data_IF_121348986333
#
_entry.id   IF_121348986333
#
_cell.length_a   1.000
_cell.length_b   1.000
_cell.length_c   1.000
_cell.angle_alpha   90.00
_cell.angle_beta   90.00
_cell.angle_gamma   90.00
#
_symmetry.space_group_name_H-M   'P 1'
#
loop_
_entity.id
_entity.type
_entity.pdbx_description
1 polymer ?
#
# COMPACT_ATOMS: atom_id res chain seq x y z
N UNK A 1 -2.73 11.79 -23.62
CA UNK A 1 -2.63 10.67 -24.00
C UNK A 1 -1.07 10.12 -23.27
N UNK A 2 -0.50 9.31 -23.08
CA UNK A 2 0.73 8.88 -22.60
C UNK A 2 0.90 7.76 -23.00
N UNK A 3 2.44 7.29 -23.72
CA UNK A 3 2.78 6.54 -24.20
C UNK A 3 3.46 5.59 -22.58
N UNK A 4 2.69 4.22 -22.85
CA UNK A 4 3.29 3.64 -21.69
C UNK A 4 4.23 2.04 -21.82
N UNK A 5 5.23 2.60 -21.23
CA UNK A 5 6.93 2.16 -20.91
C UNK A 5 7.27 1.04 -20.20
N UNK A 6 5.98 0.32 -19.58
CA UNK A 6 6.51 -0.62 -19.10
C UNK A 6 5.18 -1.42 -19.05
N UNK A 7 4.92 -3.11 -18.80
CA UNK A 7 3.63 -3.88 -18.34
C UNK A 7 2.88 -3.49 -17.10
N UNK A 8 4.11 -3.16 -16.51
CA UNK A 8 3.51 -2.87 -14.83
C UNK A 8 2.59 -1.63 -14.97
N UNK A 9 2.79 -0.69 -15.33
CA UNK A 9 1.98 1.05 -15.91
C UNK A 9 0.83 0.71 -16.55
N UNK A 10 1.26 -0.43 -17.67
CA UNK A 10 -0.19 -0.87 -18.06
C UNK A 10 -1.38 -1.49 -17.51
N UNK A 11 -0.81 -2.26 -17.02
CA UNK A 11 -1.41 -3.27 -16.07
C UNK A 11 -2.33 -2.34 -14.57
N UNK A 12 -1.71 -1.14 -14.28
CA UNK A 12 -2.17 -0.14 -13.03
C UNK A 12 -3.03 0.25 -14.19
N UNK A 13 -3.15 1.18 -15.46
CA UNK A 13 -3.90 1.83 -15.76
C UNK A 13 -5.32 1.07 -16.17
N UNK A 14 -5.42 -0.60 -16.71
CA UNK A 14 -6.24 -0.97 -17.01
C UNK A 14 -6.56 -1.68 -15.65
N UNK A 15 -6.05 -2.15 -14.43
CA UNK A 15 -6.65 -2.03 -13.24
C UNK A 15 -7.20 -0.86 -12.40
N UNK A 16 -7.32 0.42 -12.65
CA UNK A 16 -8.26 1.57 -12.11
C UNK A 16 -9.78 1.37 -13.29
N UNK A 17 -10.27 0.71 -14.14
CA UNK A 17 -10.99 0.71 -14.29
C UNK A 17 -11.72 -1.29 -14.22
N UNK A 18 -11.15 -1.84 -13.65
CA UNK A 18 -11.64 -2.84 -13.35
C UNK A 18 -12.40 -3.26 -11.59
N UNK A 19 -12.49 -2.01 -11.27
CA UNK A 19 -13.30 -1.77 -9.92
C UNK A 19 -15.00 -2.30 -10.32
N UNK A 20 -15.41 -3.05 -9.39
CA UNK A 20 -16.85 -3.71 -9.76
C UNK A 20 -17.75 -2.44 -8.63
N UNK A 21 -18.86 -1.87 -9.49
CA UNK A 21 -19.59 -1.05 -8.49
C UNK A 21 -21.74 -1.57 -9.10
N UNK A 22 -22.42 -1.21 -8.41
CA UNK A 22 -23.65 -1.81 -8.59
C UNK A 22 -23.78 -0.87 -9.77
N UNK A 23 -24.60 -1.16 -11.09
CA UNK A 23 -25.02 -0.50 -12.21
C UNK A 23 -23.45 -0.19 -13.11
N UNK A 24 -22.84 -0.88 -13.25
CA UNK A 24 -21.74 -0.98 -14.32
C UNK A 24 -21.15 -2.49 -14.48
N UNK A 25 -21.87 -2.77 -15.59
CA UNK A 25 -21.15 -3.92 -16.40
C UNK A 25 -19.94 -4.37 -17.10
N UNK A 26 -19.86 -2.79 -17.80
CA UNK A 26 -18.34 -2.81 -18.18
C UNK A 26 -17.60 -1.78 -18.30
N UNK A 27 -16.36 -1.22 -18.56
CA UNK A 27 -15.69 -0.23 -18.65
C UNK A 27 -14.99 -0.46 -20.14
N UNK A 28 -14.93 1.04 -21.04
CA UNK A 28 -13.95 0.77 -22.62
C UNK A 28 -12.54 1.40 -22.55
N UNK A 29 -11.71 0.93 -22.53
CA UNK A 29 -10.17 1.06 -22.69
C UNK A 29 -10.38 2.20 -24.55
N UNK A 30 -10.29 3.28 -24.37
CA UNK A 30 -9.70 4.00 -25.26
C UNK A 30 -8.26 4.20 -25.20
N UNK A 31 -7.54 3.30 -26.17
CA UNK A 31 -5.70 3.28 -26.92
C UNK A 31 -5.69 3.78 -27.84
N UNK A 32 -5.69 5.46 -27.47
CA UNK A 32 -4.97 6.29 -29.33
C UNK A 32 -3.46 5.77 -29.85
N UNK A 33 -2.83 5.18 -28.41
CA UNK A 33 -1.32 5.33 -28.77
C UNK A 33 -0.93 3.87 -28.95
N UNK A 34 -1.85 2.74 -29.00
CA UNK A 34 -2.06 1.47 -29.22
C UNK A 34 -0.70 0.46 -28.62
N UNK A 35 -0.62 1.09 -27.17
CA UNK A 35 -0.23 0.55 -26.36
C UNK A 35 -0.65 -1.14 -25.84
N UNK A 36 -1.68 -1.27 -26.32
CA UNK A 36 -2.38 -2.54 -25.97
C UNK A 36 -2.03 -3.45 -27.19
N UNK A 37 -1.13 -3.21 -28.27
CA UNK A 37 -0.46 -4.06 -29.17
C UNK A 37 0.55 -4.21 -28.54
N UNK A 38 1.33 -3.77 -27.46
CA UNK A 38 2.75 -4.17 -26.81
C UNK A 38 2.65 -4.70 -25.84
N UNK A 39 1.17 -5.00 -24.99
CA UNK A 39 1.17 -5.14 -23.27
C UNK A 39 -0.33 -6.26 -23.37
N UNK A 40 -0.93 -6.76 -24.65
CA UNK A 40 -1.66 -7.74 -24.17
C UNK A 40 -1.55 -8.97 -24.26
N UNK A 41 -1.82 -9.20 -23.44
CA UNK A 41 -1.74 -10.50 -22.37
C UNK A 41 -2.81 -11.55 -22.21
N UNK A 42 -3.23 -11.77 -23.41
CA UNK A 42 -4.33 -12.91 -23.37
C UNK A 42 -4.72 -14.02 -22.47
N UNK A 43 -3.44 -14.55 -21.51
CA UNK A 43 -3.98 -15.07 -20.60
C UNK A 43 -4.40 -14.70 -19.33
N UNK A 44 -4.31 -13.43 -19.41
CA UNK A 44 -4.39 -12.31 -18.64
C UNK A 44 -5.46 -11.98 -19.03
N UNK A 45 -5.80 -11.30 -19.65
CA UNK A 45 -6.65 -10.32 -20.00
C UNK A 45 -7.70 -10.69 -20.82
N UNK A 46 -7.96 -12.21 -20.92
CA UNK A 46 -8.66 -12.83 -21.81
C UNK A 46 -9.08 -12.26 -22.82
N UNK A 47 -10.22 -13.01 -23.90
CA UNK A 47 -10.08 -12.05 -25.28
C UNK A 47 -11.19 -11.00 -25.20
N UNK A 48 -10.66 -10.12 -25.97
CA UNK A 48 -11.55 -8.38 -26.02
C UNK A 48 -13.16 -8.86 -26.98
N UNK A 49 -13.89 -8.28 -25.77
CA UNK A 49 -15.52 -8.43 -26.11
C UNK A 49 -15.17 -7.13 -27.32
N UNK A 50 -16.34 -7.67 -28.70
CA UNK A 50 -16.13 -6.44 -29.40
C UNK A 50 -16.65 -5.42 -28.59
N UNK A 51 -16.55 -3.92 -28.77
CA UNK A 51 -17.27 -2.91 -28.47
C UNK A 51 -18.46 -2.44 -28.65
N UNK A 52 -19.43 -2.07 -27.08
CA UNK A 52 -20.96 -2.53 -27.74
C UNK A 52 -21.00 -1.79 -28.72
N UNK A 53 -22.09 -2.09 -29.74
CA UNK A 53 -22.31 -1.34 -30.43
C UNK A 53 -23.12 0.41 -29.89
N UNK A 54 -22.92 1.16 -30.84
CA UNK A 54 -22.88 2.38 -29.79
C UNK A 54 -24.40 2.89 -30.14
N UNK A 55 -25.07 2.17 -28.69
CA UNK A 55 -26.60 2.37 -28.06
C UNK A 55 -27.02 4.06 -28.53
N UNK A 56 -27.48 4.31 -29.32
CA UNK A 56 -28.10 5.63 -30.31
C UNK A 56 -28.41 6.68 -29.25
N UNK A 57 -27.64 6.67 -27.96
CA UNK A 57 -28.16 7.94 -27.13
C UNK A 57 -27.58 9.16 -27.33
N UNK A 58 -28.38 9.90 -27.60
CA UNK A 58 -27.69 11.18 -27.83
C UNK A 58 -28.64 11.83 -28.97
N UNK A 59 -29.71 12.85 -28.98
CA UNK A 59 -30.36 13.63 -29.79
C UNK A 59 -29.44 15.06 -30.16
N UNK A 60 -27.99 14.40 -29.97
CA UNK A 60 -27.43 15.46 -30.95
C UNK A 60 -27.58 16.35 -32.28
N UNK A 61 -27.90 17.65 -32.49
CA UNK A 61 -28.21 17.63 -33.76
C UNK A 61 -26.99 17.70 -34.75
N UNK A 62 -27.13 17.40 -36.23
CA UNK A 62 -25.72 17.37 -36.97
C UNK A 62 -24.98 18.82 -36.42
N UNK A 63 -23.63 18.27 -36.45
CA UNK A 63 -22.29 18.66 -36.29
C UNK A 63 -22.65 20.33 -36.20
N UNK A 64 -22.81 21.22 -35.64
CA UNK A 64 -22.80 22.98 -36.02
C UNK A 64 -21.43 23.22 -37.31
N UNK A 65 -20.64 22.74 -36.81
CA UNK A 65 -19.17 22.95 -37.68
C UNK A 65 -19.35 22.01 -39.23
N UNK A 66 -19.02 21.15 -39.07
CA UNK A 66 -19.40 20.17 -40.30
C UNK A 66 -20.83 19.50 -41.26
N UNK A 67 -21.94 19.93 -40.35
CA UNK A 67 -23.38 19.34 -40.80
C UNK A 67 -23.51 17.96 -40.79
N UNK A 68 -22.63 17.28 -40.24
CA UNK A 68 -22.50 15.85 -40.69
C UNK A 68 -23.06 14.84 -39.58
N UNK A 69 -23.57 13.72 -39.56
CA UNK A 69 -23.64 12.68 -38.27
C UNK A 69 -23.24 11.29 -38.92
N UNK A 70 -22.39 10.72 -38.52
CA UNK A 70 -21.27 11.20 -36.71
C UNK A 70 -20.43 12.66 -37.18
N UNK A 71 -20.05 13.04 -36.71
CA UNK A 71 -19.03 14.74 -37.10
C UNK A 71 -17.59 14.03 -37.66
N UNK A 72 -16.96 14.41 -39.02
CA UNK A 72 -16.13 14.36 -39.47
C UNK A 72 -14.85 15.45 -39.35
N UNK A 73 -15.25 16.70 -38.40
CA UNK A 73 -14.00 17.25 -37.79
C UNK A 73 -13.17 16.61 -37.36
N UNK A 74 -11.64 16.48 -37.85
CA UNK A 74 -10.71 16.52 -37.56
C UNK A 74 -9.99 17.52 -35.69
N UNK A 75 -10.58 16.69 -34.78
CA UNK A 75 -9.85 18.16 -33.93
C UNK A 75 -8.31 17.15 -33.57
N UNK A 76 -7.47 18.51 -33.61
CA UNK A 76 -6.19 18.29 -33.08
C UNK A 76 -6.00 18.23 -32.04
N UNK A 77 -4.95 16.95 -31.75
CA UNK A 77 -4.85 16.87 -30.22
C UNK A 77 -4.20 17.89 -29.53
N UNK A 78 -4.63 18.40 -28.29
CA UNK A 78 -4.24 19.64 -27.69
C UNK A 78 -3.14 19.18 -26.65
N UNK A 79 -1.96 20.08 -26.89
CA UNK A 79 -0.70 20.31 -26.62
C UNK A 79 -0.38 20.13 -25.75
N UNK A 80 0.87 18.78 -25.20
CA UNK A 80 1.00 18.04 -23.37
C UNK A 80 1.47 19.64 -22.82
N UNK A 81 1.56 19.24 -21.66
CA UNK A 81 1.80 20.64 -20.91
C UNK A 81 3.60 20.79 -21.55
N UNK A 82 3.95 22.03 -21.31
CA UNK A 82 5.10 22.00 -21.63
C UNK A 82 6.21 22.21 -20.88
N UNK A 83 5.93 21.97 -19.66
CA UNK A 83 7.16 22.05 -18.00
C UNK A 83 6.66 20.23 -18.06
N UNK A 84 5.49 19.81 -17.78
CA UNK A 84 6.02 18.34 -17.35
C UNK A 84 5.49 17.01 -18.40
N UNK A 85 5.43 17.70 -19.67
CA UNK A 85 4.67 16.53 -20.77
C UNK A 85 3.38 15.43 -20.38
N UNK A 86 2.63 15.76 -19.47
CA UNK A 86 1.92 14.78 -19.03
C UNK A 86 0.49 16.09 -19.23
N UNK A 87 -0.99 14.53 -19.85
CA UNK A 87 -2.22 15.50 -19.60
C UNK A 87 -2.94 14.41 -19.19
N UNK A 88 -3.52 14.90 -17.92
CA UNK A 88 -3.34 16.22 -17.68
C UNK A 88 -2.06 16.82 -17.17
N UNK A 89 -1.77 17.83 -16.93
CA UNK A 89 -1.07 18.57 -16.27
C UNK A 89 -0.74 18.52 -15.14
N UNK A 90 0.27 18.30 -14.11
CA UNK A 90 0.38 18.09 -12.87
C UNK A 90 1.49 18.79 -12.44
N UNK A 91 2.07 20.04 -12.88
CA UNK A 91 2.59 21.32 -12.92
C UNK A 91 1.91 22.10 -11.50
N UNK A 92 0.42 21.77 -11.53
CA UNK A 92 -0.07 22.20 -10.01
C UNK A 92 0.28 21.68 -9.16
N UNK A 93 0.05 20.38 -9.08
CA UNK A 93 0.44 19.79 -7.92
C UNK A 93 1.43 21.50 -6.98
N UNK A 94 1.32 21.35 -5.86
CA UNK A 94 1.84 21.94 -5.22
C UNK A 94 3.26 21.34 -4.41
N UNK A 95 4.78 21.78 -4.83
CA UNK A 95 5.68 21.06 -4.15
C UNK A 95 5.20 20.63 -2.46
N UNK A 96 5.48 19.39 -2.61
CA UNK A 96 5.14 18.89 -1.16
C UNK A 96 5.97 20.15 -0.12
N UNK A 97 5.69 20.75 0.81
CA UNK A 97 6.07 21.79 1.99
C UNK A 97 7.29 20.94 3.01
N UNK A 98 8.00 20.42 2.86
CA UNK A 98 9.05 19.74 3.63
C UNK A 98 9.43 20.64 4.93
N UNK A 99 9.04 20.41 5.80
CA UNK A 99 9.75 21.31 7.45
C UNK A 99 10.32 19.93 8.36
N UNK A 100 11.41 20.79 8.55
CA UNK A 100 12.23 19.87 9.77
C UNK A 100 11.95 20.22 10.84
N UNK A 101 11.77 19.35 11.75
CA UNK A 101 11.60 18.88 13.34
C UNK A 101 13.10 18.69 13.65
N UNK A 102 13.57 19.73 14.82
CA UNK A 102 14.75 18.93 15.04
C UNK A 102 14.03 18.29 16.41
N UNK A 103 14.48 16.87 16.89
CA UNK A 103 14.30 15.98 17.85
C UNK A 103 15.40 16.20 18.88
N UNK A 104 16.63 16.50 18.66
CA UNK A 104 18.08 16.35 19.58
C UNK A 104 18.69 17.20 18.41
N UNK A 105 20.34 17.26 19.42
CA UNK A 105 21.11 18.13 18.78
C UNK A 105 21.80 17.31 17.42
N UNK A 106 21.77 16.44 17.43
CA UNK A 106 22.22 15.22 16.52
C UNK A 106 20.84 14.92 15.39
N UNK A 107 19.39 15.03 15.53
CA UNK A 107 18.50 14.33 15.12
C UNK A 107 17.33 15.27 14.57
N UNK A 108 17.06 15.28 13.50
CA UNK A 108 16.03 15.87 12.97
C UNK A 108 15.56 14.89 11.98
N UNK A 109 14.20 15.57 11.89
CA UNK A 109 13.10 14.60 11.38
C UNK A 109 12.35 15.45 10.41
N UNK A 110 12.28 14.87 8.49
CA UNK A 110 11.58 15.76 7.41
C UNK A 110 10.36 15.31 7.64
N UNK A 111 8.96 15.94 7.45
CA UNK A 111 7.59 15.90 7.84
C UNK A 111 6.55 16.60 6.74
N UNK A 112 6.13 16.29 5.78
CA UNK A 112 5.04 16.78 5.03
C UNK A 112 4.19 17.62 5.91
N UNK A 113 4.30 19.09 5.75
CA UNK A 113 3.59 20.15 6.08
C UNK A 113 2.60 20.29 5.51
N UNK A 114 1.79 19.88 4.23
CA UNK A 114 0.55 20.00 3.31
C UNK A 114 -0.29 19.12 4.11
N UNK A 115 0.23 18.17 4.35
CA UNK A 115 -0.92 16.79 5.08
C UNK A 115 -1.68 17.20 6.76
N UNK A 116 -3.01 17.26 6.04
CA UNK A 116 -3.97 17.71 7.45
C UNK A 116 -4.00 16.65 8.09
N UNK A 117 -3.12 16.65 9.42
CA UNK A 117 -3.18 15.59 10.67
C UNK A 117 -3.83 16.33 11.95
N UNK A 118 -4.45 15.57 12.92
CA UNK A 118 -4.76 15.65 13.86
C UNK A 118 -4.37 15.04 14.58
N UNK A 119 -3.47 15.60 16.24
CA UNK A 119 -3.00 14.97 17.04
C UNK A 119 -3.24 15.74 18.34
N UNK A 120 -3.89 14.98 19.33
CA UNK A 120 -4.28 14.69 20.79
C UNK A 120 -3.04 13.90 21.32
N UNK A 121 -3.19 14.69 23.03
CA UNK A 121 -2.33 14.15 23.94
C UNK A 121 -3.12 13.50 24.78
N UNK A 122 -2.75 12.51 25.77
CA UNK A 122 -3.76 11.46 26.79
C UNK A 122 -4.75 12.48 27.50
N UNK A 123 -4.45 13.60 27.37
CA UNK A 123 -5.73 14.48 28.40
C UNK A 123 -7.04 14.75 27.09
N UNK A 124 -6.45 14.88 26.15
CA UNK A 124 -7.34 14.26 24.91
C UNK A 124 -7.31 15.96 24.50
N UNK A 125 -6.49 16.67 24.97
CA UNK A 125 -5.97 18.15 24.45
C UNK A 125 -5.74 18.17 22.72
N UNK A 126 -6.09 18.78 21.72
CA UNK A 126 -5.21 18.69 20.28
C UNK A 126 -3.63 19.47 20.49
N UNK A 127 -3.01 18.62 19.74
CA UNK A 127 -1.54 18.98 19.88
C UNK A 127 -0.95 18.98 18.32
N UNK A 128 0.00 20.34 18.06
CA UNK A 128 0.73 19.94 16.82
C UNK A 128 1.38 18.54 16.55
N UNK A 129 1.86 18.49 15.65
CA UNK A 129 2.81 17.24 14.74
C UNK A 129 3.95 16.97 15.56
N UNK A 130 4.40 18.28 15.78
CA UNK A 130 5.96 18.49 16.38
C UNK A 130 6.15 18.35 17.82
N UNK A 131 4.96 18.82 18.35
CA UNK A 131 4.57 17.99 19.84
C UNK A 131 4.38 16.43 19.88
N UNK A 132 3.44 16.43 19.01
CA UNK A 132 3.47 14.80 19.13
C UNK A 132 4.64 14.27 18.52
N UNK A 133 5.49 14.33 17.51
CA UNK A 133 6.80 13.76 17.14
C UNK A 133 7.63 13.72 18.21
N UNK A 134 7.97 15.06 19.31
CA UNK A 134 8.94 15.37 20.23
C UNK A 134 8.30 14.11 21.57
N UNK A 135 6.80 14.29 21.73
CA UNK A 135 6.23 13.54 23.14
C UNK A 135 6.65 11.75 22.96
N UNK A 136 6.34 11.26 21.40
CA UNK A 136 6.90 9.61 20.84
C UNK A 136 8.13 9.62 21.11
N UNK A 137 9.24 10.47 20.88
CA UNK A 137 10.57 10.53 21.02
C UNK A 137 11.19 10.41 22.01
N UNK A 138 10.50 10.98 23.08
CA UNK A 138 10.76 10.90 24.59
C UNK A 138 10.27 9.92 25.29
N UNK A 139 9.45 9.03 24.73
CA UNK A 139 8.89 7.91 25.66
C UNK A 139 9.55 6.89 25.13
N UNK A 140 10.15 6.94 23.88
CA UNK A 140 10.35 5.70 22.95
C UNK A 140 11.46 4.61 23.57
N UNK A 141 12.56 5.39 24.47
CA UNK A 141 13.49 4.69 25.42
C UNK A 141 12.89 3.86 26.58
N UNK A 142 11.07 4.05 27.06
CA UNK A 142 10.81 3.02 27.97
C UNK A 142 10.17 1.75 27.01
N UNK A 143 9.92 2.11 25.59
CA UNK A 143 9.35 0.48 25.49
C UNK A 143 10.07 -0.20 24.50
N UNK A 144 11.31 0.71 24.31
CA UNK A 144 12.27 -0.16 23.78
C UNK A 144 13.68 0.78 23.56
N UNK A 145 15.21 0.22 23.65
CA UNK A 145 16.27 0.72 23.69
C UNK A 145 17.19 0.60 22.62
N UNK A 146 17.09 -0.29 21.79
CA UNK A 146 17.95 -0.24 20.53
C UNK A 146 16.47 -0.76 19.11
N UNK A 147 16.83 -0.35 18.17
CA UNK A 147 16.31 -1.27 17.16
C UNK A 147 16.07 -2.37 16.80
N UNK A 148 17.77 -3.36 17.71
CA UNK A 148 17.49 -4.76 17.60
C UNK A 148 16.21 -5.15 18.49
N UNK A 149 15.96 -4.38 19.44
CA UNK A 149 14.99 -4.78 20.77
C UNK A 149 13.74 -4.59 20.41
N UNK A 150 13.60 -3.21 19.44
CA UNK A 150 12.39 -2.94 18.59
C UNK A 150 12.19 -4.48 17.80
N UNK A 151 12.79 -5.00 17.11
CA UNK A 151 12.75 -6.28 16.08
C UNK A 151 12.25 -7.24 16.79
N UNK A 152 12.90 -7.31 18.00
CA UNK A 152 12.95 -8.65 19.27
C UNK A 152 11.27 -8.90 19.33
N UNK A 153 10.90 -7.57 19.46
CA UNK A 153 9.08 -7.32 20.38
C UNK A 153 8.45 -7.22 19.07
N UNK A 154 8.88 -6.24 17.89
CA UNK A 154 7.91 -6.94 17.20
C UNK A 154 7.76 -7.70 15.74
N UNK A 155 8.70 -8.63 16.04
CA UNK A 155 8.75 -9.51 15.03
C UNK A 155 7.95 -10.62 15.64
N UNK A 156 7.36 -10.69 16.40
CA UNK A 156 6.25 -11.73 17.29
C UNK A 156 5.21 -11.02 17.40
N UNK A 157 3.94 -11.66 16.83
CA UNK A 157 2.42 -10.72 17.28
C UNK A 157 2.11 -10.69 18.44
N UNK A 158 2.63 -11.30 19.66
CA UNK A 158 1.84 -11.55 20.68
C UNK A 158 2.84 -10.12 21.16
N UNK A 159 3.97 -10.11 21.32
CA UNK A 159 4.76 -8.76 21.76
C UNK A 159 4.53 -7.69 21.06
N UNK A 160 4.80 -8.07 19.69
CA UNK A 160 3.93 -6.70 18.84
C UNK A 160 2.50 -5.87 19.30
N UNK A 161 2.10 -6.98 19.74
CA UNK A 161 0.43 -6.26 20.25
C UNK A 161 0.64 -5.95 21.64
N UNK A 162 1.16 -6.49 22.46
CA UNK A 162 1.85 -5.89 23.70
C UNK A 162 2.38 -4.34 23.47
N UNK A 163 3.14 -3.83 22.46
CA UNK A 163 3.99 -2.94 22.41
C UNK A 163 2.56 -1.96 21.54
N UNK A 164 1.93 -2.16 20.65
CA UNK A 164 0.87 -1.51 20.77
C UNK A 164 -0.17 -0.92 21.23
N UNK A 165 -0.73 -1.89 22.24
CA UNK A 165 -1.16 -1.49 23.70
C UNK A 165 -0.55 -0.69 24.48
N UNK A 166 0.81 -1.13 25.32
CA UNK A 166 1.37 0.37 25.52
C UNK A 166 1.25 1.52 25.44
N UNK A 167 1.97 1.78 23.68
CA UNK A 167 1.95 3.05 23.01
C UNK A 167 0.32 3.31 22.82
N UNK A 168 -0.70 2.93 22.94
CA UNK A 168 -2.01 3.44 23.32
C UNK A 168 -2.22 3.65 24.59
N UNK A 169 -1.84 2.91 25.45
CA UNK A 169 -1.66 3.71 26.80
C UNK A 169 -1.12 4.84 27.04
N UNK A 170 -0.09 5.24 26.32
CA UNK A 170 0.65 6.31 26.75
C UNK A 170 -0.09 7.91 25.46
N UNK A 171 -0.78 7.39 25.16
CA UNK A 171 -2.07 8.33 24.05
C UNK A 171 -1.55 8.44 22.96
N UNK A 172 -0.55 7.27 21.99
CA UNK A 172 -0.17 7.07 20.88
C UNK A 172 -0.96 5.99 20.02
N UNK A 173 -2.43 6.68 20.02
CA UNK A 173 -4.06 5.87 19.50
C UNK A 173 -3.41 5.20 18.10
N UNK A 174 -3.70 3.83 17.41
CA UNK A 174 -3.27 3.63 16.05
C UNK A 174 -3.27 4.50 15.10
N UNK A 175 -4.91 5.37 15.38
CA UNK A 175 -5.48 6.43 14.32
C UNK A 175 -4.54 7.29 14.09
N UNK A 176 -4.01 7.82 15.18
CA UNK A 176 -2.69 8.74 15.70
C UNK A 176 -1.54 8.43 14.80
N UNK A 177 -1.04 6.98 14.74
CA UNK A 177 0.30 6.51 14.32
C UNK A 177 0.07 6.07 12.62
N UNK A 178 -1.39 6.40 12.31
CA UNK A 178 -1.41 6.26 11.03
C UNK A 178 -1.37 7.59 10.24
N UNK A 179 -1.84 8.48 11.14
CA UNK A 179 -1.43 9.85 10.79
C UNK A 179 -0.33 10.16 10.36
N UNK A 180 0.49 9.88 11.84
CA UNK A 180 2.13 10.04 11.79
C UNK A 180 2.62 9.07 10.50
N UNK A 181 2.50 8.20 10.12
CA UNK A 181 3.33 7.56 8.96
C UNK A 181 2.67 8.42 8.01
N UNK A 182 1.69 8.64 7.27
CA UNK A 182 1.64 9.53 6.21
C UNK A 182 2.07 10.76 6.24
N UNK A 183 2.07 11.29 7.05
CA UNK A 183 3.20 12.91 7.59
C UNK A 183 4.91 12.36 7.37
N UNK A 184 5.18 11.50 7.52
CA UNK A 184 6.55 11.27 7.41
C UNK A 184 6.66 10.44 5.87
N UNK A 185 5.82 10.33 4.94
CA UNK A 185 5.57 9.60 3.96
C UNK A 185 5.85 8.27 4.16
N UNK A 186 5.29 7.79 5.02
CA UNK A 186 5.59 6.05 5.03
C UNK A 186 4.49 5.24 4.86
N UNK A 187 3.54 5.43 4.03
CA UNK A 187 2.27 5.15 3.80
C UNK A 187 2.71 3.40 3.45
N UNK A 188 3.85 2.99 2.71
CA UNK A 188 3.83 2.03 1.49
C UNK A 188 4.91 0.99 2.80
N UNK A 189 5.26 1.57 4.09
CA UNK A 189 5.86 0.85 5.40
C UNK A 189 5.43 0.60 6.22
N UNK A 190 5.83 -0.38 7.51
CA UNK A 190 5.71 -1.23 8.28
C UNK A 190 5.21 0.26 9.03
N UNK A 191 4.90 -0.03 10.17
CA UNK A 191 4.59 0.65 11.85
C UNK A 191 6.26 0.18 12.62
N UNK A 192 6.92 -1.01 12.27
CA UNK A 192 8.50 -0.52 12.31
C UNK A 192 8.84 0.33 11.80
N UNK A 193 9.07 0.24 10.44
CA UNK A 193 9.88 1.29 10.25
C UNK A 193 9.86 2.95 10.83
N UNK A 194 8.61 2.69 11.00
CA UNK A 194 8.10 4.69 11.26
C UNK A 194 9.03 4.63 12.68
N UNK A 195 8.33 3.82 13.27
CA UNK A 195 9.18 3.81 14.86
C UNK A 195 10.82 3.63 14.79
N UNK A 196 11.30 3.02 13.89
CA UNK A 196 12.60 3.30 13.44
C UNK A 196 13.63 4.30 12.95
N UNK A 197 12.70 4.58 12.03
CA UNK A 197 12.95 6.33 11.52
C UNK A 197 12.90 6.98 13.03
N UNK A 198 11.72 7.10 13.82
CA UNK A 198 11.51 8.62 14.64
C UNK A 198 12.52 8.02 15.65
N UNK A 199 12.89 6.80 15.87
CA UNK A 199 14.26 6.64 17.20
C UNK A 199 15.85 6.65 16.79
N UNK A 200 15.66 6.24 15.32
CA UNK A 200 17.01 5.81 14.97
C UNK A 200 17.45 6.79 14.05
N UNK A 201 16.39 7.19 13.33
CA UNK A 201 16.69 8.16 11.56
C UNK A 201 16.84 6.57 10.54
N UNK A 202 16.59 5.62 10.52
CA UNK A 202 16.56 4.34 9.90
C UNK A 202 15.75 5.11 8.98
N UNK A 203 16.03 4.49 7.08
CA UNK A 203 15.73 4.69 6.53
C UNK A 203 14.06 3.92 6.25
N UNK A 204 13.15 4.36 5.78
CA UNK A 204 11.52 3.68 5.74
C UNK A 204 11.77 2.54 4.27
N UNK A 205 11.64 1.56 5.26
CA UNK A 205 11.29 0.19 4.19
C UNK A 205 10.22 0.12 3.65
N UNK A 206 9.69 -0.69 2.57
CA UNK A 206 8.36 -0.97 2.19
C UNK A 206 8.45 -2.23 2.25
N UNK A 207 6.83 -2.20 2.73
CA UNK A 207 6.43 -3.46 2.67
C UNK A 207 6.74 -4.68 2.03
N UNK A 208 6.52 -4.09 0.79
CA UNK A 208 6.79 -4.98 -0.29
C UNK A 208 8.45 -5.69 -0.80
N UNK A 209 9.11 -4.33 -0.55
CA UNK A 209 10.48 -5.05 -0.05
C UNK A 209 10.65 -5.95 1.22
N UNK A 210 10.08 -5.93 2.22
CA UNK A 210 10.35 -6.62 3.18
C UNK A 210 9.43 -7.99 2.75
N UNK A 211 8.60 -7.73 2.16
CA UNK A 211 7.53 -9.44 1.77
C UNK A 211 8.75 -10.17 0.87
N UNK A 212 9.18 -9.87 -0.33
CA UNK A 212 10.28 -10.12 -1.28
C UNK A 212 11.25 -10.87 0.05
N UNK A 213 11.73 -10.34 0.59
CA UNK A 213 13.46 -10.94 0.95
C UNK A 213 12.81 -11.84 2.49
N UNK A 214 11.57 -11.83 2.84
CA UNK A 214 10.92 -13.21 3.61
C UNK A 214 10.58 -14.17 3.03
N UNK A 215 10.56 -13.90 1.61
CA UNK A 215 10.14 -15.32 0.78
C UNK A 215 11.33 -16.27 0.55
N UNK A 216 12.82 -15.41 0.56
CA UNK A 216 14.01 -16.29 0.40
C UNK A 216 14.12 -17.42 1.73
N UNK A 217 13.71 -17.08 2.31
CA UNK A 217 13.95 -17.95 4.14
C UNK A 217 12.34 -19.09 3.60
N UNK A 218 11.47 -18.83 2.99
CA UNK A 218 10.44 -20.13 2.89
C UNK A 218 10.69 -21.20 2.33
N UNK A 219 12.29 -22.01 2.53
CA UNK A 219 12.64 -23.05 1.49
C UNK A 219 12.32 -24.30 2.88
N UNK A 220 12.41 -24.15 3.55
CA UNK A 220 11.98 -24.73 4.79
C UNK A 220 10.94 -25.43 4.97
N UNK A 221 9.86 -24.57 4.72
CA UNK A 221 8.60 -25.27 4.46
C UNK A 221 8.34 -25.93 3.28
N UNK A 222 7.27 -26.55 3.62
CA UNK A 222 6.62 -27.63 2.31
C UNK A 222 5.92 -26.31 1.14
N UNK A 223 5.47 -27.33 0.13
CA UNK A 223 5.01 -26.61 -1.07
C UNK A 223 3.88 -25.68 -0.69
N UNK A 224 2.69 -26.65 -0.48
CA UNK A 224 1.72 -25.83 0.28
C UNK A 224 1.66 -24.94 1.16
N UNK A 225 2.81 -25.28 1.91
CA UNK A 225 2.36 -24.05 3.24
C UNK A 225 3.64 -22.72 2.79
N UNK A 226 4.35 -23.33 2.06
CA UNK A 226 4.64 -21.65 0.67
C UNK A 226 3.89 -20.59 -0.01
N UNK A 227 3.04 -21.42 -0.59
CA UNK A 227 1.82 -21.24 -0.91
C UNK A 227 1.15 -20.15 -0.03
N UNK A 228 0.34 -20.99 1.23
CA UNK A 228 -0.23 -20.23 2.42
C UNK A 228 0.82 -18.90 2.68
N UNK A 229 1.94 -19.05 2.65
CA UNK A 229 2.84 -18.19 3.64
C UNK A 229 2.82 -16.92 2.38
N UNK A 230 3.14 -17.48 1.08
CA UNK A 230 2.94 -16.17 0.26
C UNK A 230 1.68 -15.44 -0.11
N UNK A 231 0.41 -16.04 0.12
CA UNK A 231 -0.87 -15.51 0.16
C UNK A 231 -0.69 -14.14 1.68
N UNK A 232 0.11 -14.79 2.92
CA UNK A 232 -0.55 -13.96 3.57
C UNK A 232 0.28 -12.61 3.71
N UNK A 233 2.03 -12.89 2.87
CA UNK A 233 2.66 -11.85 3.00
C UNK A 233 2.26 -10.93 1.73
N UNK A 234 1.24 -11.57 0.69
CA UNK A 234 0.21 -10.53 -0.34
C UNK A 234 -0.33 -9.81 0.32
N UNK A 235 -1.31 -10.22 1.70
CA UNK A 235 -2.26 -9.50 2.38
C UNK A 235 -1.55 -8.21 3.57
N UNK A 236 -0.55 -8.59 3.90
CA UNK A 236 0.38 -7.77 4.77
C UNK A 236 0.70 -6.76 3.82
N UNK A 237 1.30 -7.18 2.24
CA UNK A 237 1.64 -6.05 1.73
C UNK A 237 0.82 -4.78 1.48
N UNK A 238 -0.56 -5.67 1.22
CA UNK A 238 -1.75 -4.72 0.62
C UNK A 238 -2.34 -3.85 1.92
N UNK A 239 -2.59 -4.66 2.85
CA UNK A 239 -3.26 -4.46 4.09
C UNK A 239 -2.69 -4.17 5.54
N UNK A 240 -1.74 -4.40 4.94
CA UNK A 240 -0.92 -3.62 6.69
C UNK A 240 0.04 -5.03 7.67
N UNK A 241 -0.10 -4.62 8.72
CA UNK A 241 0.74 -5.53 9.82
C UNK A 241 -0.42 -5.99 10.64
N UNK A 242 -1.46 -5.81 10.51
CA UNK A 242 -2.28 -6.03 11.13
C UNK A 242 -3.13 -7.65 10.93
N UNK A 243 -3.18 -7.84 9.45
CA UNK A 243 -2.83 -9.45 8.75
C UNK A 243 -1.89 -10.14 9.27
N UNK A 244 -1.27 -10.17 10.04
CA UNK A 244 0.19 -10.83 10.92
C UNK A 244 -0.40 -11.12 12.21
N UNK A 245 -1.59 -10.36 13.18
CA UNK A 245 -1.59 -10.90 13.86
C UNK A 245 -2.52 -12.35 14.23
N UNK A 246 -1.77 -12.96 15.39
CA UNK A 246 -2.52 -14.54 15.33
C UNK A 246 -3.84 -14.52 15.54
N UNK A 247 -4.87 -13.59 15.69
CA UNK A 247 -6.45 -13.54 15.63
C UNK A 247 -6.73 -13.44 14.16
N UNK A 248 -6.36 -12.98 13.09
CA UNK A 248 -6.34 -13.44 11.79
C UNK A 248 -6.18 -14.46 11.30
N UNK A 249 -5.42 -15.16 12.02
CA UNK A 249 -5.25 -17.03 11.37
C UNK A 249 -6.50 -17.61 10.60
N UNK A 250 -7.18 -17.69 11.73
CA UNK A 250 -8.60 -18.37 11.30
C UNK A 250 -9.11 -17.64 9.76
N UNK A 251 -9.33 -16.48 9.88
CA UNK A 251 -10.00 -15.48 8.96
C UNK A 251 -9.31 -15.47 7.66
N UNK A 252 -7.51 -15.62 7.66
CA UNK A 252 -6.89 -15.86 6.38
C UNK A 252 -7.03 -17.27 6.06
N UNK A 253 -6.97 -18.64 6.89
CA UNK A 253 -7.64 -19.33 6.42
C UNK A 253 -8.39 -19.76 5.56
N UNK A 254 -9.57 -19.29 5.93
CA UNK A 254 -11.16 -19.30 5.41
C UNK A 254 -10.81 -18.52 3.82
N UNK A 255 -9.96 -17.55 3.70
CA UNK A 255 -10.39 -16.59 2.66
C UNK A 255 -9.25 -17.33 1.53
N UNK A 256 -8.54 -18.10 2.04
CA UNK A 256 -7.61 -18.81 0.89
C UNK A 256 -8.31 -20.28 0.37
N UNK A 257 -8.82 -20.65 1.78
CA UNK A 257 -9.28 -22.23 1.24
C UNK A 257 -11.00 -22.08 1.61
N UNK A 258 -11.63 -21.47 1.65
CA UNK A 258 -13.46 -21.21 2.08
C UNK A 258 -13.30 -21.84 3.00
N UNK A 259 -12.61 -23.05 3.51
CA UNK A 259 -12.93 -23.87 5.04
C UNK A 259 -11.95 -24.04 5.84
N UNK A 260 -11.94 -24.00 7.39
CA UNK A 260 -10.55 -24.42 8.26
C UNK A 260 -10.17 -25.99 7.70
N UNK A 261 -11.43 -26.76 7.27
CA UNK A 261 -11.15 -28.05 7.43
C UNK A 261 -10.55 -28.45 6.01
N UNK A 262 -10.84 -27.96 5.07
CA UNK A 262 -9.91 -27.79 3.92
C UNK A 262 -8.23 -27.01 3.98
N UNK A 263 -8.27 -26.35 4.51
CA UNK A 263 -6.87 -25.77 5.19
C UNK A 263 -5.75 -26.96 5.66
N UNK A 264 -6.54 -27.66 6.65
CA UNK A 264 -6.24 -28.89 8.01
C UNK A 264 -5.59 -29.89 6.24
N UNK A 265 -6.53 -30.42 5.75
CA UNK A 265 -5.95 -30.86 4.75
C UNK A 265 -4.92 -30.74 4.04
N UNK A 266 -5.32 -29.53 3.25
CA UNK A 266 -3.76 -29.20 3.18
C UNK A 266 -2.16 -28.96 3.55
N UNK A 267 -2.06 -28.08 4.43
CA UNK A 267 -1.43 -28.00 5.70
C UNK A 267 -0.64 -28.30 6.53
N UNK A 268 -1.61 -29.17 6.96
CA UNK A 268 -1.05 -30.01 8.60
C UNK A 268 -2.46 -29.68 9.75
N UNK A 269 -2.06 -30.15 10.91
CA UNK A 269 -2.37 -29.99 12.19
C UNK A 269 -2.79 -28.17 12.37
N UNK A 270 -3.72 -27.81 13.38
CA UNK A 270 -3.57 -26.34 13.44
C UNK A 270 -2.48 -25.46 13.97
N UNK A 271 -1.52 -26.90 14.63
CA UNK A 271 -0.54 -26.05 15.78
C UNK A 271 0.35 -25.89 14.66
N UNK A 272 0.98 -26.93 13.84
CA UNK A 272 1.85 -26.38 12.62
C UNK A 272 1.37 -25.63 11.86
N UNK A 273 0.53 -25.42 11.21
CA UNK A 273 -0.25 -24.20 10.62
C UNK A 273 0.16 -22.87 11.27
N UNK A 274 -0.11 -22.73 12.52
CA UNK A 274 0.27 -21.48 13.22
C UNK A 274 1.63 -21.15 13.80
N UNK A 275 2.59 -22.59 13.69
CA UNK A 275 3.81 -22.19 13.83
C UNK A 275 3.99 -21.73 12.72
N UNK A 276 4.17 -22.06 11.51
CA UNK A 276 4.57 -21.77 10.17
C UNK A 276 3.87 -20.18 10.16
N UNK A 277 3.04 -19.65 10.66
CA UNK A 277 1.82 -18.38 10.12
C UNK A 277 3.16 -17.31 11.24
N UNK A 278 3.36 -17.90 12.51
CA UNK A 278 4.36 -17.31 13.85
C UNK A 278 5.85 -17.25 12.93
N UNK A 279 6.39 -18.15 12.36
CA UNK A 279 7.58 -18.44 12.74
C UNK A 279 8.25 -17.87 11.10
N UNK A 280 7.18 -17.89 10.45
CA UNK A 280 7.85 -17.03 9.20
C UNK A 280 8.51 -15.10 9.26
N UNK A 281 7.27 -14.96 10.23
CA UNK A 281 7.72 -13.49 10.57
C UNK A 281 8.67 -12.62 10.79
N UNK A 282 9.23 -13.14 11.41
CA UNK A 282 10.77 -12.99 12.08
C UNK A 282 11.84 -12.63 10.70
N UNK A 283 11.20 -13.55 9.65
CA UNK A 283 12.23 -13.43 8.60
C UNK A 283 11.28 -11.98 7.34
N UNK A 284 10.15 -11.50 8.07
CA UNK A 284 10.39 -9.87 7.63
C UNK A 284 11.42 -8.96 8.03
N UNK A 285 11.79 -8.72 9.08
CA UNK A 285 12.64 -7.99 9.82
C UNK A 285 13.70 -8.51 9.64
N UNK A 286 14.45 -9.50 9.25
CA UNK A 286 15.81 -10.22 9.31
C UNK A 286 16.16 -8.50 8.14
N UNK A 287 17.89 -8.34 8.68
CA UNK A 287 18.85 -7.28 8.06
C UNK A 287 19.05 -8.19 6.84
N UNK A 288 19.07 -6.96 5.92
CA UNK A 288 20.05 -7.51 4.58
C UNK A 288 21.02 -7.83 4.73
N UNK A 289 21.46 -9.06 4.29
CA UNK A 289 23.27 -9.18 4.46
C UNK A 289 23.68 -8.29 2.83
N UNK A 290 24.45 -7.29 4.07
CA UNK A 290 25.64 -6.43 3.16
C UNK A 290 26.46 -7.33 2.73
#
# INVERSE_FOLDING_TARGET
MRPINSMIEFKQIVGRGTRLFDSKDYFTIYDFVKAHKHFQDPEWDGEPLDPAEPSGGGNGGKCKECGEKPCICVKEPEPLCYKCENDPCVCEEPPRALIKIRLSEKKALEIDSMIKTSFWNSDGKPISAEEFIKSLFGDIPELFTSEDQLREIWSLPSTRRKLLEELSEKGYTPAQLEDLRRLVQGEDSDLFDVLAFIAYSKNLTPRISRAERAKIYLNDYSPEQQEFLNFVLKQYVQSGVEELDDSKLSDLLILKYHAIADAKSKLGSISEIRNAFIGFQQQLYTRASG
#
